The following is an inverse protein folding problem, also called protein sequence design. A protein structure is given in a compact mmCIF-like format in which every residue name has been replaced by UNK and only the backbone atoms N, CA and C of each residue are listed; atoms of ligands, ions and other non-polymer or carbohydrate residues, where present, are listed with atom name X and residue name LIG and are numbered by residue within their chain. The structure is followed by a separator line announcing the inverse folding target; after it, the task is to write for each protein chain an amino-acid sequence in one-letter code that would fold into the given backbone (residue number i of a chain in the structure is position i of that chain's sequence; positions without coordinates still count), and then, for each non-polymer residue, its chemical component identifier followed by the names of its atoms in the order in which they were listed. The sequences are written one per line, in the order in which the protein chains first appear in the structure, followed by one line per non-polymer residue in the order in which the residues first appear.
data_IF_302597548629
#
_entry.id   IF_302597548629
#
_cell.length_a   1.000
_cell.length_b   1.000
_cell.length_c   1.000
_cell.angle_alpha   90.00
_cell.angle_beta   90.00
_cell.angle_gamma   90.00
#
_symmetry.space_group_name_H-M   'P 1'
#
loop_
_entity.id
_entity.type
_entity.pdbx_description
1 polymer ?
#
# COMPACT_ATOMS: atom_id res chain seq x y z
N UNK A 1 31.63 -2.18 -5.95
CA UNK A 1 30.57 -2.63 -6.90
C UNK A 1 29.37 -2.70 -5.88
N UNK A 2 28.74 -2.17 -5.95
CA UNK A 2 27.29 -2.04 -5.27
C UNK A 2 27.07 -3.02 -4.39
N UNK A 3 26.41 -2.60 -2.99
CA UNK A 3 26.22 -4.01 -2.21
C UNK A 3 24.42 -4.43 -2.12
N UNK A 4 24.37 -5.29 -2.53
CA UNK A 4 22.16 -5.32 -1.65
C UNK A 4 22.43 -6.13 -0.47
N UNK A 5 21.84 -6.07 0.70
CA UNK A 5 21.72 -6.23 1.46
C UNK A 5 20.12 -7.14 1.93
N UNK A 6 19.67 -7.97 1.36
CA UNK A 6 18.38 -8.50 1.54
C UNK A 6 17.77 -9.29 2.97
N UNK A 7 17.19 -8.72 3.94
CA UNK A 7 17.21 -8.76 5.34
C UNK A 7 15.48 -10.24 5.28
N UNK A 8 15.91 -10.75 5.63
CA UNK A 8 14.67 -12.09 5.85
C UNK A 8 14.39 -11.98 7.40
N UNK A 9 12.62 -12.72 7.34
CA UNK A 9 12.57 -12.44 9.03
C UNK A 9 12.29 -13.70 9.53
N UNK A 10 12.28 -14.07 10.68
CA UNK A 10 11.78 -15.83 11.45
C UNK A 10 11.14 -16.52 10.65
N UNK A 11 9.93 -15.92 10.16
CA UNK A 11 9.23 -16.72 9.34
C UNK A 11 9.26 -16.89 7.79
N UNK A 12 9.10 -18.49 7.69
CA UNK A 12 9.45 -19.19 6.45
C UNK A 12 9.07 -18.64 5.51
N UNK A 13 7.58 -18.22 5.41
CA UNK A 13 7.35 -17.14 4.14
C UNK A 13 8.23 -16.19 3.99
N UNK A 14 7.78 -15.08 4.54
CA UNK A 14 9.06 -13.91 4.13
C UNK A 14 10.55 -14.26 3.96
N UNK A 15 11.40 -15.69 4.49
CA UNK A 15 12.43 -15.49 4.38
C UNK A 15 12.47 -16.27 3.23
N UNK A 16 11.44 -17.18 2.46
CA UNK A 16 11.24 -17.94 1.28
C UNK A 16 11.21 -16.71 0.07
N UNK A 17 10.64 -15.97 0.08
CA UNK A 17 10.26 -14.64 -0.45
C UNK A 17 11.78 -13.61 -0.46
N UNK A 18 11.93 -13.63 0.45
CA UNK A 18 13.53 -12.14 0.40
C UNK A 18 14.78 -13.26 -0.42
N UNK A 19 14.98 -14.76 -0.14
CA UNK A 19 16.05 -15.59 -0.62
C UNK A 19 15.69 -15.71 -2.23
N UNK A 20 13.72 -15.41 -2.35
CA UNK A 20 13.91 -15.55 -4.08
C UNK A 20 13.97 -14.59 -4.79
N UNK A 21 14.06 -13.50 -4.10
CA UNK A 21 14.25 -11.70 -4.41
C UNK A 21 15.66 -11.59 -4.68
N UNK A 22 16.53 -12.13 -3.99
CA UNK A 22 18.12 -12.37 -4.03
C UNK A 22 18.16 -12.99 -5.02
N UNK A 23 17.91 -14.26 -5.41
CA UNK A 23 18.39 -15.37 -6.00
C UNK A 23 18.41 -14.32 -7.57
N UNK A 24 16.96 -13.92 -7.73
CA UNK A 24 16.17 -13.02 -8.71
C UNK A 24 17.46 -11.80 -9.41
N UNK A 25 17.90 -11.47 -8.65
CA UNK A 25 18.93 -10.10 -8.77
C UNK A 25 20.22 -11.08 -8.62
N UNK A 26 20.74 -11.94 -8.28
CA UNK A 26 22.02 -12.45 -9.41
C UNK A 26 21.74 -13.20 -10.27
N UNK A 27 21.12 -13.53 -10.60
CA UNK A 27 20.41 -14.43 -11.84
C UNK A 27 20.41 -12.92 -12.72
N UNK A 28 19.62 -12.02 -12.76
CA UNK A 28 19.68 -10.81 -13.64
C UNK A 28 21.29 -10.51 -13.58
N UNK A 29 22.03 -10.38 -12.44
CA UNK A 29 23.18 -9.91 -12.90
C UNK A 29 24.28 -10.94 -13.92
N UNK A 30 24.23 -12.25 -13.60
CA UNK A 30 24.65 -12.47 -14.46
C UNK A 30 24.92 -12.95 -16.22
N UNK A 31 23.06 -12.55 -16.29
CA UNK A 31 22.57 -12.47 -17.69
C UNK A 31 23.02 -11.09 -18.55
N UNK A 32 23.21 -9.96 -17.35
CA UNK A 32 23.46 -8.38 -17.48
C UNK A 32 24.72 -7.86 -17.62
N UNK A 33 25.51 -8.82 -16.55
CA UNK A 33 27.00 -7.98 -16.32
C UNK A 33 26.70 -7.06 -15.18
N UNK A 34 25.76 -7.12 -14.11
CA UNK A 34 24.71 -6.16 -13.24
C UNK A 34 25.79 -6.56 -12.50
N UNK A 35 25.65 -4.81 -11.36
CA UNK A 35 26.50 -4.62 -10.94
C UNK A 35 26.56 -4.91 -9.55
N UNK A 36 25.69 -5.74 -9.11
CA UNK A 36 24.82 -5.73 -7.61
C UNK A 36 25.66 -7.59 -6.64
N UNK A 37 26.60 -6.45 -5.99
CA UNK A 37 27.03 -7.30 -5.08
C UNK A 37 26.03 -8.23 -3.83
N UNK A 38 25.21 -9.22 -3.71
CA UNK A 38 24.32 -9.44 -3.15
C UNK A 38 24.14 -10.59 -2.15
N UNK A 39 23.86 -10.17 -0.79
CA UNK A 39 24.15 -10.98 1.00
C UNK A 39 22.61 -11.10 1.11
N UNK A 40 22.30 -12.22 1.39
CA UNK A 40 20.50 -12.60 2.08
C UNK A 40 21.40 -12.89 3.70
N UNK A 41 20.88 -11.57 4.37
CA UNK A 41 21.16 -12.28 6.25
C UNK A 41 19.32 -12.22 6.98
N UNK A 42 19.76 -12.83 8.03
CA UNK A 42 18.29 -12.44 8.83
C UNK A 42 18.17 -11.05 9.89
N UNK A 43 16.88 -10.83 9.48
CA UNK A 43 16.99 -9.43 10.05
C UNK A 43 17.39 -9.29 11.61
N UNK A 44 17.61 -10.28 12.54
CA UNK A 44 18.24 -10.23 13.78
C UNK A 44 19.54 -9.68 13.55
N UNK A 45 20.34 -9.95 12.91
CA UNK A 45 21.55 -9.63 12.09
C UNK A 45 21.87 -8.18 12.10
N UNK A 46 20.93 -7.24 11.77
CA UNK A 46 20.11 -5.84 11.93
C UNK A 46 20.14 -5.47 13.46
N UNK A 47 19.04 -5.93 13.86
CA UNK A 47 18.68 -5.51 14.88
C UNK A 47 19.79 -5.51 16.22
N UNK A 48 21.21 -6.58 16.11
CA UNK A 48 22.15 -6.71 17.06
C UNK A 48 22.81 -6.04 16.96
N UNK A 49 23.63 -5.81 15.41
CA UNK A 49 24.68 -4.89 15.00
C UNK A 49 24.77 -3.60 14.15
N UNK A 50 23.20 -3.17 13.65
CA UNK A 50 23.19 -2.55 12.78
C UNK A 50 23.45 -2.65 11.39
N UNK A 51 23.29 -1.75 10.22
CA UNK A 51 23.96 -1.98 9.25
C UNK A 51 25.32 -2.26 9.24
N UNK A 52 25.72 -3.33 8.25
CA UNK A 52 27.20 -3.41 7.40
C UNK A 52 28.07 -2.29 7.60
N UNK A 53 29.11 -2.03 8.57
CA UNK A 53 29.97 -1.14 8.30
C UNK A 53 30.75 -0.51 7.13
N UNK A 54 30.56 -1.79 6.13
CA UNK A 54 31.02 -1.53 4.52
C UNK A 54 29.67 -0.84 3.83
N UNK A 55 28.65 -0.33 4.38
CA UNK A 55 27.56 0.11 3.30
C UNK A 55 27.54 1.47 2.96
N UNK A 56 27.66 1.60 2.26
CA UNK A 56 27.64 3.33 1.79
C UNK A 56 26.51 3.64 0.87
N UNK A 57 25.96 5.18 1.95
CA UNK A 57 24.33 5.67 1.26
C UNK A 57 25.09 6.22 -0.41
N UNK A 58 23.91 6.33 -0.88
CA UNK A 58 23.80 6.45 -2.35
C UNK A 58 24.66 5.54 -3.34
N UNK A 59 25.45 4.29 -2.93
CA UNK A 59 25.33 3.62 -3.37
C UNK A 59 25.07 2.00 -3.47
N UNK A 60 24.61 1.69 -2.18
CA UNK A 60 24.60 0.36 -1.66
C UNK A 60 22.92 0.37 -1.72
N UNK A 61 22.03 -0.47 -1.39
CA UNK A 61 20.71 -0.83 -1.07
C UNK A 61 20.53 -2.05 0.25
N UNK A 62 19.45 -1.98 0.50
CA UNK A 62 19.17 -2.79 1.47
C UNK A 62 17.56 -3.15 1.05
N UNK A 63 17.24 -4.83 1.61
CA UNK A 63 16.00 -5.06 1.05
C UNK A 63 14.98 -5.93 2.08
N UNK A 64 13.91 -5.99 1.58
CA UNK A 64 13.13 -6.80 2.75
C UNK A 64 11.42 -7.00 2.30
N UNK A 65 10.61 -7.68 3.55
CA UNK A 65 9.78 -8.02 3.23
C UNK A 65 8.67 -7.23 4.05
N UNK A 66 7.74 -6.72 4.17
CA UNK A 66 6.84 -6.01 5.26
C UNK A 66 7.54 -5.08 6.44
N UNK A 67 6.58 -4.38 7.29
CA UNK A 67 7.22 -3.62 7.75
C UNK A 67 6.98 -3.72 9.36
N UNK A 68 6.95 -5.51 9.76
CA UNK A 68 6.88 -6.04 11.16
C UNK A 68 8.11 -6.73 11.52
N UNK A 69 8.26 -7.08 12.38
CA UNK A 69 9.25 -7.78 13.16
C UNK A 69 10.84 -7.32 13.02
N UNK A 70 10.66 -5.88 13.34
CA UNK A 70 12.26 -5.11 12.90
C UNK A 70 12.61 -4.74 11.52
N UNK A 71 11.49 -5.44 10.56
CA UNK A 71 12.18 -5.15 9.28
C UNK A 71 11.31 -3.05 9.07
N UNK A 72 10.25 -2.94 9.60
CA UNK A 72 10.25 -1.45 9.49
C UNK A 72 10.65 -0.41 10.37
N UNK A 73 11.66 -0.31 11.29
CA UNK A 73 12.55 -0.12 12.07
C UNK A 73 14.30 -0.15 10.73
N UNK A 74 14.25 -0.91 10.52
CA UNK A 74 15.62 -1.24 9.46
C UNK A 74 15.37 -0.20 8.12
N UNK A 75 14.24 0.09 7.63
CA UNK A 75 13.59 0.15 6.62
C UNK A 75 13.52 2.18 6.71
N UNK A 76 13.23 2.32 8.06
CA UNK A 76 13.48 3.73 8.85
C UNK A 76 14.87 4.50 9.13
N UNK A 77 15.75 3.26 9.32
CA UNK A 77 16.86 3.40 9.58
C UNK A 77 17.80 3.62 8.40
N UNK A 78 17.47 3.30 7.59
CA UNK A 78 18.18 3.63 6.07
C UNK A 78 17.57 4.34 5.18
N UNK A 79 16.36 4.74 5.11
CA UNK A 79 15.95 6.19 4.90
C UNK A 79 16.37 7.18 5.95
N UNK A 80 16.44 7.04 7.12
CA UNK A 80 17.52 8.19 7.39
C UNK A 80 19.08 8.16 7.40
N UNK A 81 19.55 7.32 6.75
CA UNK A 81 20.73 7.60 6.81
C UNK A 81 21.19 7.59 5.20
N UNK A 82 20.26 8.18 4.04
CA UNK A 82 20.09 7.80 2.66
C UNK A 82 20.75 6.69 1.90
N UNK A 83 20.81 5.33 2.71
CA UNK A 83 20.60 4.06 2.07
C UNK A 83 19.30 3.82 1.56
N UNK A 84 19.75 3.34 -0.06
CA UNK A 84 18.50 3.00 -0.58
C UNK A 84 18.22 1.34 -0.28
N UNK A 85 16.46 1.40 -0.15
CA UNK A 85 15.58 0.43 0.16
C UNK A 85 14.88 -0.26 -0.75
N UNK A 86 14.40 -1.52 -0.79
CA UNK A 86 13.73 -2.46 -1.97
C UNK A 86 12.41 -3.10 -0.84
N UNK A 87 11.36 -2.45 -0.74
CA UNK A 87 10.64 -2.54 0.11
C UNK A 87 9.27 -3.56 -1.09
N UNK A 88 9.25 -4.90 -0.12
CA UNK A 88 8.51 -5.78 -1.04
C UNK A 88 7.21 -6.13 -0.12
N UNK A 89 6.20 -6.30 -1.22
CA UNK A 89 5.23 -6.43 0.11
C UNK A 89 3.80 -7.53 -1.04
N UNK A 90 2.96 -7.49 -0.40
CA UNK A 90 1.35 -8.25 -1.22
C UNK A 90 1.34 -7.39 -2.52
N UNK A 91 0.80 -7.70 -3.97
CA UNK A 91 0.72 -6.98 -5.14
C UNK A 91 -0.95 -6.17 -4.56
N UNK A 92 -0.89 -5.31 -5.32
CA UNK A 92 -2.57 -4.61 -5.62
C UNK A 92 -3.40 -5.36 -5.93
N UNK A 93 -2.87 -6.09 -6.84
CA UNK A 93 -3.82 -7.28 -7.47
C UNK A 93 -3.48 -8.47 -7.36
N UNK A 94 -4.35 -9.75 -7.07
CA UNK A 94 -4.01 -11.00 -6.76
C UNK A 94 -3.04 -11.50 -5.77
N UNK A 95 -3.08 -10.25 -4.56
CA UNK A 95 -2.27 -10.46 -3.42
C UNK A 95 -1.74 -12.13 -3.21
N UNK A 96 -0.65 -12.51 -2.61
CA UNK A 96 0.13 -13.25 -2.46
C UNK A 96 -0.24 -14.38 -1.30
N UNK A 97 -1.46 -13.63 -0.75
CA UNK A 97 -1.76 -15.18 0.73
C UNK A 97 -1.98 -16.00 0.59
N UNK A 98 -1.61 -16.83 1.01
CA UNK A 98 -1.79 -18.54 0.86
C UNK A 98 -0.82 -18.95 0.13
N UNK A 99 0.04 -18.40 -0.58
CA UNK A 99 1.14 -18.53 -1.47
C UNK A 99 1.32 -18.66 -3.11
N UNK A 100 -0.34 -18.22 -3.14
CA UNK A 100 -0.31 -17.85 -4.67
C UNK A 100 -0.41 -16.47 -4.67
N UNK A 101 -0.10 -16.06 -6.01
CA UNK A 101 -0.47 -14.80 -6.54
C UNK A 101 0.71 -13.72 -6.40
N UNK A 102 1.05 -12.69 -6.56
CA UNK A 102 1.89 -11.59 -6.89
C UNK A 102 2.56 -10.60 -5.73
N UNK A 103 3.61 -10.17 -5.62
CA UNK A 103 4.64 -9.43 -4.97
C UNK A 103 5.04 -8.23 -5.57
N UNK A 104 4.59 -7.03 -4.95
CA UNK A 104 5.25 -5.85 -5.20
C UNK A 104 6.36 -5.56 -4.73
N UNK A 105 7.81 -4.74 -5.54
CA UNK A 105 8.57 -3.91 -4.99
C UNK A 105 8.25 -2.75 -5.44
N UNK A 106 8.66 -2.08 -4.57
CA UNK A 106 8.99 -0.54 -4.22
C UNK A 106 10.43 -0.11 -3.67
N UNK A 107 10.89 0.88 -4.17
CA UNK A 107 12.23 1.85 -4.20
C UNK A 107 12.05 2.99 -3.38
N UNK A 108 12.79 2.83 -2.15
CA UNK A 108 12.34 4.24 -1.56
C UNK A 108 11.50 4.67 -0.97
N UNK A 109 10.18 3.66 -1.15
CA UNK A 109 8.99 3.79 -0.93
C UNK A 109 7.97 2.24 -0.22
N UNK A 110 7.05 2.91 0.73
CA UNK A 110 6.23 1.96 0.94
C UNK A 110 5.32 1.26 -0.18
N UNK A 111 4.18 2.30 -0.72
CA UNK A 111 3.90 2.17 -1.72
C UNK A 111 4.15 2.72 -3.56
N UNK A 112 4.04 2.72 -4.38
CA UNK A 112 4.08 3.40 -5.23
C UNK A 112 2.92 4.23 -6.22
N UNK A 113 3.81 5.77 -5.77
CA UNK A 113 2.85 6.86 -5.89
C UNK A 113 3.29 7.31 -7.46
N UNK A 114 4.21 6.97 -8.06
CA UNK A 114 4.62 7.06 -9.36
C UNK A 114 3.84 7.14 -10.56
N UNK A 115 3.27 7.59 -11.09
CA UNK A 115 2.89 7.47 -12.57
C UNK A 115 3.34 7.17 -13.41
N UNK A 116 3.77 6.23 -14.11
CA UNK A 116 4.78 5.54 -15.22
C UNK A 116 3.13 5.41 -16.23
N UNK A 117 3.89 5.32 -17.62
CA UNK A 117 3.43 5.19 -18.84
C UNK A 117 3.38 3.62 -19.02
N UNK A 118 2.31 2.79 -19.32
CA UNK A 118 2.29 1.65 -19.36
C UNK A 118 1.82 1.26 -20.94
N UNK A 119 2.28 0.58 -21.88
CA UNK A 119 1.18 0.14 -22.77
C UNK A 119 0.20 -0.19 -22.52
N UNK A 120 -0.79 0.29 -23.99
CA UNK A 120 -2.35 -0.52 -23.82
C UNK A 120 -2.26 -1.87 -23.80
N UNK A 121 -1.66 -2.56 -24.37
CA UNK A 121 -1.13 -4.25 -24.55
C UNK A 121 -1.08 -4.76 -23.38
N UNK A 122 -0.23 -4.16 -22.55
CA UNK A 122 -0.28 -4.71 -21.32
C UNK A 122 -1.19 -4.80 -20.46
N UNK A 123 -2.20 -4.17 -20.53
CA UNK A 123 -3.38 -3.79 -19.65
C UNK A 123 -4.31 -4.81 -20.59
N UNK A 124 -4.48 -4.80 -21.63
CA UNK A 124 -5.46 -5.25 -22.26
C UNK A 124 -5.09 -6.84 -22.01
N UNK A 125 -3.62 -7.34 -22.20
CA UNK A 125 -3.50 -8.82 -21.51
C UNK A 125 -3.65 -9.19 -20.30
N UNK A 126 -3.37 -8.30 -19.07
CA UNK A 126 -3.46 -8.26 -17.33
C UNK A 126 -5.49 -8.56 -17.31
N UNK A 127 -5.95 -7.67 -18.03
CA UNK A 127 -7.56 -7.94 -18.32
C UNK A 127 -8.10 -9.03 -18.49
N UNK A 128 -7.16 -9.34 -19.75
CA UNK A 128 -8.17 -10.55 -20.55
C UNK A 128 -7.70 -11.89 -19.84
N UNK A 129 -6.69 -11.83 -18.95
CA UNK A 129 -6.11 -13.26 -18.49
C UNK A 129 -6.89 -13.40 -16.70
N UNK A 130 -6.78 -11.82 -16.40
CA UNK A 130 -7.23 -12.19 -14.74
C UNK A 130 -8.53 -11.28 -14.44
N UNK A 131 -9.34 -10.90 -15.52
CA UNK A 131 -10.39 -10.44 -15.54
C UNK A 131 -10.88 -9.19 -14.79
N UNK A 132 -9.74 -8.29 -14.44
CA UNK A 132 -9.39 -6.80 -13.56
C UNK A 132 -9.99 -5.92 -14.74
N UNK A 133 -11.29 -4.64 -14.78
CA UNK A 133 -11.27 -3.74 -15.30
C UNK A 133 -11.98 -3.17 -14.24
N UNK A 134 -12.27 -1.84 -14.87
CA UNK A 134 -12.66 -0.30 -14.10
C UNK A 134 -14.14 -0.32 -14.82
N UNK A 135 -15.18 -0.01 -13.85
CA UNK A 135 -16.52 0.25 -13.82
C UNK A 135 -16.57 1.61 -14.46
N UNK A 136 -17.60 2.10 -14.36
CA UNK A 136 -17.89 3.35 -15.31
C UNK A 136 -17.40 4.28 -13.93
N UNK A 137 -17.11 5.72 -13.82
CA UNK A 137 -17.47 6.61 -12.96
C UNK A 137 -18.79 7.03 -12.87
N UNK A 138 -19.14 6.67 -11.30
CA UNK A 138 -20.75 7.03 -10.36
C UNK A 138 -20.42 8.14 -10.41
N UNK A 139 -21.60 9.35 -10.91
CA UNK A 139 -21.94 10.35 -10.48
C UNK A 139 -22.34 10.67 -9.45
N UNK A 140 -22.97 11.25 -8.66
CA UNK A 140 -23.79 11.68 -7.07
C UNK A 140 -24.96 11.08 -6.79
N UNK A 141 -25.71 10.97 -8.47
CA UNK A 141 -27.24 10.60 -8.28
C UNK A 141 -26.95 9.23 -8.75
N UNK A 142 -25.97 8.11 -8.48
CA UNK A 142 -25.38 7.04 -8.73
C UNK A 142 -24.83 6.44 -7.39
N UNK A 143 -24.60 7.17 -6.57
CA UNK A 143 -23.61 6.86 -5.33
C UNK A 143 -24.95 7.13 -4.52
N UNK A 144 -24.87 6.20 -3.08
CA UNK A 144 -25.24 5.83 -1.85
C UNK A 144 -24.60 7.35 -1.02
N UNK A 145 -25.17 7.33 0.16
CA UNK A 145 -24.83 8.05 1.41
C UNK A 145 -23.72 7.66 2.08
N UNK A 146 -23.63 6.41 1.87
CA UNK A 146 -22.36 6.47 3.21
C UNK A 146 -20.49 6.79 2.93
N UNK A 147 -20.48 7.54 3.80
CA UNK A 147 -19.04 7.79 3.81
C UNK A 147 -18.40 7.01 4.42
N UNK A 148 -17.23 5.95 4.02
CA UNK A 148 -16.93 5.04 4.28
C UNK A 148 -15.18 5.64 4.70
N UNK A 149 -14.71 5.23 6.06
CA UNK A 149 -13.31 5.62 6.50
C UNK A 149 -12.82 4.57 6.38
N UNK A 150 -11.76 4.57 6.36
CA UNK A 150 -10.28 3.11 6.62
C UNK A 150 -9.75 3.93 7.12
N UNK A 151 -9.35 3.58 8.22
CA UNK A 151 -8.20 3.93 9.18
C UNK A 151 -6.69 3.34 9.04
N UNK A 152 -5.55 3.98 9.21
CA UNK A 152 -4.33 3.20 8.88
C UNK A 152 -4.66 2.02 10.35
N UNK A 153 -3.69 1.11 9.63
CA UNK A 153 -3.47 -0.32 10.85
C UNK A 153 -1.82 0.23 11.70
N UNK A 154 -2.27 -0.43 13.06
CA UNK A 154 -1.33 0.23 13.75
C UNK A 154 0.27 -0.16 13.55
N UNK A 155 0.46 -1.07 12.72
CA UNK A 155 1.35 -1.21 12.14
C UNK A 155 1.88 0.08 11.08
N UNK A 156 1.21 0.26 9.56
CA UNK A 156 1.28 1.80 8.75
C UNK A 156 1.72 2.72 10.05
N UNK A 157 0.26 3.13 10.81
CA UNK A 157 0.68 3.79 11.34
C UNK A 157 2.31 4.01 12.20
N UNK A 158 2.06 3.19 12.98
CA UNK A 158 3.83 3.10 13.48
C UNK A 158 4.86 3.43 12.37
N UNK A 159 4.78 2.80 11.01
CA UNK A 159 6.05 3.25 10.00
C UNK A 159 5.58 4.47 10.07
N UNK A 160 4.64 5.03 9.88
CA UNK A 160 4.85 6.44 9.04
C UNK A 160 4.74 7.62 10.26
N UNK A 161 4.45 7.20 11.33
CA UNK A 161 4.69 7.87 12.20
C UNK A 161 3.83 8.73 12.50
N UNK A 162 2.05 8.22 11.90
CA UNK A 162 0.82 9.19 11.85
C UNK A 162 0.37 8.02 13.64
N UNK A 163 -0.24 8.91 14.05
CA UNK A 163 -1.26 8.73 15.22
C UNK A 163 -2.20 7.85 14.65
N UNK A 164 -3.18 6.69 14.80
CA UNK A 164 -4.00 5.78 14.03
C UNK A 164 -5.58 6.78 14.53
N UNK A 165 -5.64 6.45 16.03
CA UNK A 165 -6.76 7.25 16.45
C UNK A 165 -7.00 8.84 16.12
N UNK A 166 -6.04 9.53 16.32
CA UNK A 166 -5.68 11.03 16.31
C UNK A 166 -5.84 11.30 14.88
N UNK A 167 -5.30 10.31 13.36
CA UNK A 167 -5.66 10.82 12.53
C UNK A 167 -7.45 10.11 11.95
N UNK A 168 -8.44 9.11 12.42
CA UNK A 168 -9.82 8.88 13.02
C UNK A 168 -10.42 10.63 13.09
N UNK A 169 -9.81 9.91 14.62
CA UNK A 169 -10.56 11.77 15.15
C UNK A 169 -10.53 12.49 14.19
N UNK A 170 -9.52 13.54 13.66
CA UNK A 170 -9.42 14.64 13.01
C UNK A 170 -10.29 14.55 11.44
N UNK A 171 -10.22 13.06 10.78
CA UNK A 171 -10.79 12.92 9.59
C UNK A 171 -12.66 13.08 9.51
N UNK A 172 -13.04 12.84 11.07
CA UNK A 172 -14.49 12.52 11.29
C UNK A 172 -14.76 13.87 11.49
N UNK A 173 -13.81 14.50 12.36
CA UNK A 173 -14.29 16.27 13.02
C UNK A 173 -14.36 16.42 11.68
N UNK A 174 -12.94 16.91 10.52
CA UNK A 174 -13.09 17.53 9.45
C UNK A 174 -15.06 17.08 8.90
N UNK A 175 -14.99 16.12 8.42
CA UNK A 175 -15.69 15.64 7.71
C UNK A 175 -17.24 15.96 8.27
N UNK A 176 -17.87 16.35 9.84
CA UNK A 176 -18.96 16.98 10.59
C UNK A 176 -18.40 18.23 10.38
N UNK A 177 -17.85 18.88 10.38
CA UNK A 177 -17.69 20.13 9.97
C UNK A 177 -17.75 20.65 8.39
N UNK A 178 -17.64 20.00 7.49
CA UNK A 178 -17.89 19.93 6.00
C UNK A 178 -19.08 19.75 5.35
N UNK A 179 -19.70 18.44 6.53
CA UNK A 179 -21.15 17.82 5.60
C UNK A 179 -22.49 18.84 5.96
N UNK A 180 -23.21 19.29 5.50
CA UNK A 180 -24.64 19.85 5.32
C UNK A 180 -25.47 18.74 6.69
N UNK A 181 -25.66 19.42 7.74
CA UNK A 181 -27.07 18.25 8.72
C UNK A 181 -27.83 18.20 8.33
N UNK A 182 -28.45 18.87 6.72
CA UNK A 182 -29.57 18.40 6.05
C UNK A 182 -29.81 17.28 5.25
N UNK A 183 -28.72 16.34 4.63
CA UNK A 183 -28.11 15.65 3.83
C UNK A 183 -28.03 14.02 4.38
N UNK A 184 -28.37 14.08 5.14
CA UNK A 184 -28.24 12.75 6.14
C UNK A 184 -27.09 11.87 5.48
N UNK A 185 -25.70 12.01 5.73
CA UNK A 185 -24.76 11.18 5.57
C UNK A 185 -24.49 10.24 6.54
N UNK A 186 -24.32 9.29 6.46
CA UNK A 186 -23.44 8.17 7.75
C UNK A 186 -22.01 7.89 7.00
N UNK A 187 -21.67 8.74 8.52
CA UNK A 187 -19.89 8.08 8.28
C UNK A 187 -20.12 6.75 9.11
N UNK A 188 -19.22 5.75 8.36
CA UNK A 188 -19.10 4.37 8.64
C UNK A 188 -17.70 4.50 8.94
N UNK A 189 -17.12 3.77 9.70
CA UNK A 189 -15.29 3.45 10.37
C UNK A 189 -15.59 1.76 10.33
N UNK A 190 -14.52 1.58 8.60
CA UNK A 190 -14.14 0.17 8.48
C UNK A 190 -12.76 -0.18 8.80
N UNK A 191 -12.59 -0.57 9.95
CA UNK A 191 -11.46 -0.95 10.20
C UNK A 191 -11.01 -2.42 9.90
N UNK A 192 -9.76 -3.10 9.85
CA UNK A 192 -9.45 -4.12 9.35
C UNK A 192 -9.98 -5.12 10.54
N UNK A 193 -10.39 -6.22 9.75
CA UNK A 193 -10.67 -6.99 10.93
C UNK A 193 -10.13 -8.26 11.81
N UNK A 194 -8.58 -8.00 11.15
CA UNK A 194 -7.51 -8.03 12.52
C UNK A 194 -6.48 -7.34 12.23
N UNK A 195 -6.07 -6.86 13.07
CA UNK A 195 -4.67 -5.27 13.03
C UNK A 195 -3.76 -6.34 13.90
N UNK A 196 -2.71 -5.61 13.43
CA UNK A 196 -1.36 -5.74 14.18
C UNK A 196 -1.07 -4.68 15.13
N UNK A 197 -1.04 -5.05 16.25
CA UNK A 197 -0.88 -4.07 17.02
C UNK A 197 0.70 -4.08 17.80
N UNK A 198 1.34 -3.09 17.23
CA UNK A 198 2.92 -3.14 17.48
C UNK A 198 3.21 -2.15 18.49
N UNK A 199 4.61 -2.51 19.37
CA UNK A 199 5.26 -1.58 20.54
C UNK A 199 6.00 -0.31 19.27
N UNK A 200 6.95 0.22 19.87
CA UNK A 200 7.92 1.36 19.91
C UNK A 200 8.29 1.11 18.82
N UNK A 201 9.35 -0.30 18.72
CA UNK A 201 9.88 -0.36 17.77
C UNK A 201 9.53 -1.53 16.64
N UNK A 202 8.32 -1.30 16.26
CA UNK A 202 7.29 -2.04 15.36
C UNK A 202 7.19 -3.62 15.62
N UNK A 203 7.72 -4.26 16.59
CA UNK A 203 7.64 -5.78 16.57
C UNK A 203 5.69 -5.97 17.16
N UNK A 204 5.34 -7.34 16.48
CA UNK A 204 3.90 -7.20 16.44
C UNK A 204 3.94 -7.99 18.15
N UNK A 205 2.82 -7.05 18.71
CA UNK A 205 2.35 -7.40 20.10
C UNK A 205 1.04 -8.24 20.45
N UNK A 206 0.13 -7.89 19.78
CA UNK A 206 -1.27 -8.67 19.65
C UNK A 206 -1.77 -8.42 18.07
N UNK A 207 -2.60 -8.81 17.78
CA UNK A 207 -3.94 -8.81 16.92
C UNK A 207 -5.13 -8.85 17.43
N UNK A 208 -5.42 -7.30 17.72
CA UNK A 208 -6.44 -6.66 17.86
C UNK A 208 -7.76 -7.23 16.52
N UNK A 209 -8.85 -7.28 17.57
CA UNK A 209 -10.53 -7.39 16.92
C UNK A 209 -11.12 -6.26 17.23
N UNK A 210 -11.85 -5.69 16.10
CA UNK A 210 -12.72 -4.82 16.32
C UNK A 210 -14.04 -5.51 15.94
N UNK A 211 -14.93 -5.86 16.89
CA UNK A 211 -16.33 -6.34 16.35
C UNK A 211 -17.06 -5.21 16.47
N UNK A 212 -18.01 -4.94 15.45
CA UNK A 212 -19.32 -3.78 15.26
C UNK A 212 -18.41 -2.40 14.54
N UNK A 213 -17.50 -2.85 13.82
CA UNK A 213 -16.63 -1.84 12.89
C UNK A 213 -16.76 -1.73 11.67
N UNK A 214 -18.19 -2.63 11.13
CA UNK A 214 -18.54 -2.70 9.53
C UNK A 214 -17.63 -3.27 9.19
N UNK A 215 -16.47 -4.10 9.78
CA UNK A 215 -15.57 -5.13 8.62
C UNK A 215 -16.06 -6.60 8.49
N UNK A 216 -17.85 -7.06 9.18
CA UNK A 216 -18.31 -8.03 8.92
C UNK A 216 -18.60 -8.30 7.81
N UNK A 217 -18.87 -7.24 7.08
CA UNK A 217 -20.01 -7.12 6.09
C UNK A 217 -18.85 -6.98 4.74
N UNK A 218 -19.03 -7.33 3.55
CA UNK A 218 -17.89 -7.74 2.35
C UNK A 218 -18.28 -6.76 1.73
N UNK A 219 -16.29 -5.65 1.73
CA UNK A 219 -16.50 -4.54 1.33
C UNK A 219 -17.14 -4.29 0.17
N UNK A 220 -17.33 -5.01 -0.76
CA UNK A 220 -18.05 -4.71 -2.44
C UNK A 220 -19.14 -4.54 -1.89
N UNK A 221 -19.96 -4.86 -0.96
CA UNK A 221 -21.61 -4.72 -0.67
C UNK A 221 -21.56 -3.43 0.15
N UNK A 222 -20.07 -2.74 1.09
CA UNK A 222 -20.74 -1.48 1.56
C UNK A 222 -20.32 -0.47 0.61
N UNK A 223 -19.39 -0.98 -0.70
CA UNK A 223 -19.71 -0.09 -1.81
C UNK A 223 -20.41 0.42 -2.75
N UNK A 224 -21.69 -0.18 -2.93
CA UNK A 224 -23.20 0.34 -3.00
C UNK A 224 -23.67 0.93 -2.48
N UNK A 225 -23.97 1.27 -1.32
CA UNK A 225 -23.86 2.44 -0.80
C UNK A 225 -22.90 3.69 -0.72
N UNK A 226 -22.08 3.55 -1.27
CA UNK A 226 -20.58 4.37 -0.42
C UNK A 226 -21.00 5.68 -1.78
N UNK A 227 -20.77 6.93 -0.93
CA UNK A 227 -20.58 7.92 -1.67
C UNK A 227 -19.46 8.28 -2.38
N UNK A 228 -18.33 7.72 -1.43
CA UNK A 228 -16.85 8.26 -0.57
C UNK A 228 -15.98 7.00 -0.15
N UNK A 229 -15.28 6.88 -0.67
CA UNK A 229 -14.17 6.08 0.49
C UNK A 229 -12.89 6.93 0.84
N UNK A 230 -12.93 7.17 2.22
CA UNK A 230 -11.54 8.12 2.92
C UNK A 230 -10.54 6.85 3.41
N UNK A 231 -9.30 7.38 3.10
CA UNK A 231 -8.05 5.83 3.18
C UNK A 231 -7.53 6.53 3.77
N UNK A 232 -6.46 6.32 4.59
CA UNK A 232 -5.10 6.69 4.68
C UNK A 232 -4.23 5.80 3.67
N UNK A 233 -3.89 4.56 3.47
CA UNK A 233 -2.96 3.95 2.57
C UNK A 233 -3.75 2.37 2.14
N UNK A 234 -4.94 2.55 2.87
CA UNK A 234 -5.68 0.91 2.35
C UNK A 234 -5.73 0.62 0.82
N UNK A 235 -5.77 -0.87 1.07
CA UNK A 235 -5.59 -1.47 -0.58
C UNK A 235 -7.26 -1.28 -1.31
N UNK A 236 -8.32 -0.87 -0.13
CA UNK A 236 -9.39 -0.66 -0.57
C UNK A 236 -10.06 0.11 -0.97
N UNK A 237 -9.04 1.02 -0.93
CA UNK A 237 -9.50 2.30 -1.99
C UNK A 237 -8.75 2.02 -3.14
N UNK A 238 -8.35 1.28 -3.74
CA UNK A 238 -7.92 0.87 -4.82
C UNK A 238 -9.79 0.27 -5.83
N UNK A 239 -9.70 -0.81 -4.95
CA UNK A 239 -11.04 -1.85 -4.92
C UNK A 239 -11.98 -0.57 -5.30
N UNK A 240 -12.56 0.36 -4.19
CA UNK A 240 -13.13 1.67 -4.39
C UNK A 240 -13.34 1.96 -6.08
N UNK A 241 -11.73 2.77 -6.23
CA UNK A 241 -11.57 3.70 -7.74
C UNK A 241 -11.48 3.05 -8.52
N UNK A 242 -11.81 1.36 -8.71
CA UNK A 242 -11.75 0.42 -9.93
C UNK A 242 -13.43 0.45 -10.11
N UNK A 243 -14.16 0.01 -8.57
CA UNK A 243 -15.61 0.30 -9.00
C UNK A 243 -15.93 1.41 -9.49
N UNK A 244 -15.58 2.50 -9.43
CA UNK A 244 -16.09 3.95 -9.95
C UNK A 244 -16.88 5.16 -8.88
N UNK A 245 -16.11 5.07 -7.85
CA UNK A 245 -16.69 5.43 -6.32
C UNK A 245 -15.22 6.58 -5.86
N UNK A 246 -15.55 7.93 -5.67
CA UNK A 246 -14.74 8.73 -5.30
C UNK A 246 -14.00 8.00 -3.99
N UNK A 247 -12.48 8.26 -3.90
CA UNK A 247 -11.66 8.09 -3.21
C UNK A 247 -11.16 9.08 -2.83
N UNK A 248 -10.51 9.70 -1.12
CA UNK A 248 -9.65 10.62 -0.53
C UNK A 248 -8.57 9.98 0.30
N UNK A 249 -7.40 9.94 -0.59
CA UNK A 249 -6.20 9.48 0.46
C UNK A 249 -5.55 10.35 0.91
N UNK A 250 -4.30 10.42 1.34
CA UNK A 250 -3.21 10.26 1.94
C UNK A 250 -2.18 9.97 0.60
N UNK A 251 -0.96 11.02 0.64
CA UNK A 251 -0.05 10.25 -0.24
C UNK A 251 0.98 9.20 -0.13
N UNK A 252 0.60 8.77 0.84
CA UNK A 252 1.20 7.45 1.18
C UNK A 252 0.33 6.66 0.76
N UNK A 253 -0.73 6.93 -0.02
CA UNK A 253 -1.76 5.83 -0.51
C UNK A 253 -1.17 5.10 -2.41
N UNK A 254 -0.88 3.94 -2.86
CA UNK A 254 -0.96 3.64 -4.14
C UNK A 254 -2.25 4.55 -4.77
N UNK A 255 -3.28 5.24 -4.32
CA UNK A 255 -4.37 5.74 -4.80
C UNK A 255 -3.87 7.18 -5.12
N UNK A 256 -2.87 7.46 -4.67
CA UNK A 256 -2.79 9.63 -4.67
C UNK A 256 -2.89 10.29 -5.74
N UNK A 257 -2.31 9.32 -6.77
CA UNK A 257 -2.39 10.23 -8.23
C UNK A 257 -3.37 10.07 -8.78
N UNK A 258 -4.74 9.01 -8.44
CA UNK A 258 -5.53 8.85 -9.02
C UNK A 258 -7.35 9.08 -8.25
N UNK A 259 -6.80 9.71 -7.01
CA UNK A 259 -7.79 9.65 -5.67
C UNK A 259 -7.90 11.19 -5.83
N UNK A 260 -8.75 11.93 -4.99
CA UNK A 260 -8.58 13.31 -4.51
C UNK A 260 -7.91 13.72 -3.56
N UNK A 261 -7.43 14.37 -3.14
CA UNK A 261 -6.36 14.73 -2.26
C UNK A 261 -6.99 15.16 -0.83
N UNK A 262 -6.76 15.22 0.33
CA UNK A 262 -7.61 15.31 1.37
C UNK A 262 -7.55 16.90 2.04
N UNK A 263 -6.12 17.69 1.70
CA UNK A 263 -6.08 18.48 1.38
C UNK A 263 -6.65 19.79 0.33
N UNK A 264 -6.73 19.01 -0.87
CA UNK A 264 -7.66 19.48 -1.75
C UNK A 264 -9.22 19.79 -1.55
N UNK A 265 -9.61 18.88 -0.74
CA UNK A 265 -10.91 18.72 -0.35
C UNK A 265 -11.56 19.51 0.58
N UNK A 266 -10.59 19.76 1.62
CA UNK A 266 -10.68 20.30 2.63
C UNK A 266 -10.68 22.37 2.29
N UNK A 267 -10.07 22.47 0.92
CA UNK A 267 -10.14 23.43 0.47
C UNK A 267 -11.32 23.95 -0.41
N UNK A 268 -11.98 22.63 -1.20
CA UNK A 268 -12.65 22.64 -2.14
C UNK A 268 -14.48 22.41 -1.81
N UNK A 269 -15.22 22.88 -1.58
CA UNK A 269 -16.17 22.95 -0.75
C UNK A 269 -17.11 22.29 -1.60
N UNK A 270 -17.42 22.21 -2.59
CA UNK A 270 -18.35 21.55 -3.68
C UNK A 270 -18.61 19.80 -3.69
N UNK A 271 -19.67 19.59 -3.58
CA UNK A 271 -19.64 17.74 -3.69
C UNK A 271 -20.00 17.50 -4.72
N UNK A 272 -20.17 18.49 -5.97
CA UNK A 272 -19.97 18.35 -7.13
C UNK A 272 -19.30 17.90 -7.57
N UNK A 273 -18.12 18.21 -7.18
CA UNK A 273 -16.74 18.21 -7.91
C UNK A 273 -15.84 16.49 -8.02
N UNK A 274 -16.82 15.63 -7.01
CA UNK A 274 -16.65 13.83 -6.84
C UNK A 274 -17.11 13.38 -8.54
N UNK A 275 -18.22 14.40 -9.04
CA UNK A 275 -19.23 14.05 -9.88
C UNK A 275 -18.02 13.55 -11.50
N UNK A 276 -16.81 14.55 -11.45
CA UNK A 276 -15.52 14.76 -12.59
C UNK A 276 -14.62 13.57 -12.22
N UNK A 277 -14.72 12.52 -13.12
CA UNK A 277 -13.73 11.46 -12.80
C UNK A 277 -12.20 12.18 -13.05
N UNK A 278 -11.53 11.50 -11.98
CA UNK A 278 -10.22 12.00 -11.69
C UNK A 278 -9.32 12.02 -12.99
N UNK A 279 -8.48 12.67 -13.36
CA UNK A 279 -7.87 12.56 -14.37
C UNK A 279 -6.62 11.94 -15.17
N UNK A 280 -6.31 11.24 -13.91
CA UNK A 280 -5.46 9.82 -13.87
C UNK A 280 -6.07 8.56 -13.65
N UNK A 281 -7.21 8.22 -13.42
CA UNK A 281 -8.30 7.41 -12.66
C UNK A 281 -8.04 6.36 -14.18
N UNK A 282 -7.88 6.53 -15.44
CA UNK A 282 -7.40 5.53 -16.51
C UNK A 282 -6.27 5.10 -16.49
N UNK A 283 -5.65 5.42 -15.94
CA UNK A 283 -3.72 5.16 -15.60
C UNK A 283 -3.88 4.59 -14.43
N UNK A 284 -4.81 4.37 -13.33
CA UNK A 284 -4.89 3.48 -12.50
C UNK A 284 -4.44 2.41 -12.35
N UNK A 285 -4.78 1.69 -13.27
CA UNK A 285 -4.76 -0.19 -13.83
C UNK A 285 -3.20 0.23 -14.50
N UNK A 286 -3.17 1.27 -14.93
CA UNK A 286 -1.57 0.85 -15.23
C UNK A 286 -0.35 1.09 -14.02
N UNK A 287 -0.46 1.53 -13.17
CA UNK A 287 0.12 1.91 -12.00
C UNK A 287 0.47 0.56 -11.17
N UNK A 288 -0.72 0.04 -11.20
CA UNK A 288 -0.52 -1.74 -11.05
C UNK A 288 0.24 -2.50 -11.50
N UNK A 289 0.62 -2.48 -13.02
CA UNK A 289 1.23 -3.37 -13.66
C UNK A 289 2.60 -3.39 -13.50
N UNK A 290 2.60 -2.07 -13.19
CA UNK A 290 4.18 -1.91 -13.20
C UNK A 290 5.20 -2.32 -12.14
N UNK A 291 4.33 -2.70 -11.20
CA UNK A 291 4.73 -3.19 -9.71
C UNK A 291 4.66 -4.69 -9.62
N UNK A 292 3.97 -5.63 -10.85
CA UNK A 292 3.95 -6.76 -10.96
C UNK A 292 5.29 -7.10 -11.43
N UNK A 293 6.15 -7.94 -11.19
CA UNK A 293 7.30 -8.74 -11.31
C UNK A 293 6.75 -9.92 -11.91
N UNK A 294 7.07 -10.38 -12.81
CA UNK A 294 6.52 -11.50 -13.38
C UNK A 294 6.54 -12.89 -12.04
N UNK A 295 5.57 -13.42 -11.96
CA UNK A 295 5.30 -14.34 -11.13
C UNK A 295 6.14 -15.40 -11.04
N UNK A 296 7.10 -15.80 -10.01
CA UNK A 296 8.29 -16.07 -9.80
C UNK A 296 7.74 -17.94 -9.90
N UNK A 297 7.83 -18.63 -11.59
CA UNK A 297 7.22 -20.08 -11.20
C UNK A 297 7.28 -20.82 -10.26
N UNK A 298 6.25 -21.20 -9.64
CA UNK A 298 6.35 -21.94 -8.24
C UNK A 298 7.66 -23.01 -8.85
N UNK A 299 8.54 -23.15 -7.61
CA UNK A 299 9.41 -23.62 -7.34
C UNK A 299 9.29 -24.71 -6.31
#
# INVERSE_FOLDING_TARGET
MPKLYVYGTDRQKTTKLTIAFARGVIRHNNATNGPWQVKHLPITNYLEIGFPSDLVAGQDAVATLGVLRGTGLMLKSAKAKGIDYYYMDHAYFMPGYGGKGWMRISKNSHTCTTLREVSKDKWNGFHKNYGYQCEKWKNNNQRGRDILVLPPTGAVSWFFDQGKEEWLDQTISELKSLLPESEHYRIKIRRKPKEPVVDAQGNLIELKTYPGSHSDIPFETQLLDALVVIAYNSMAALQATMQGIPVITSENSCCYRVSFNLDVYKNQHDPQEFDTEPPNRPHLLYLSLIHISEPTRPI
#
